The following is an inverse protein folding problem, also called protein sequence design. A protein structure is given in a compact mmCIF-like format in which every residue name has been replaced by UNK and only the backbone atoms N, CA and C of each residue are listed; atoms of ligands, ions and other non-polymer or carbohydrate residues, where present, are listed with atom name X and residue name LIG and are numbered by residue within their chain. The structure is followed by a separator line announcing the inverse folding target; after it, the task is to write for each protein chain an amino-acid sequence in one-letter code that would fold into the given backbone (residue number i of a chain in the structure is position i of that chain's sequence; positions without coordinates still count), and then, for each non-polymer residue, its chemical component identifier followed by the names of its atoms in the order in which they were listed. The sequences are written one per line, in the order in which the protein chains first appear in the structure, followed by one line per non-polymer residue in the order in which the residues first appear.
data_IF_248712493584
#
_entry.id   IF_248712493584
#
_cell.length_a   1.000
_cell.length_b   1.000
_cell.length_c   1.000
_cell.angle_alpha   90.00
_cell.angle_beta   90.00
_cell.angle_gamma   90.00
#
_symmetry.space_group_name_H-M   'P 1'
#
loop_
_entity.id
_entity.type
_entity.pdbx_description
1 polymer ?
#
# COMPACT_ATOMS: atom_id res chain seq x y z
N UNK A 1 17.14 11.84 12.48
CA UNK A 1 17.22 10.78 11.56
C UNK A 1 17.19 9.41 12.95
N UNK A 2 16.38 9.50 13.56
CA UNK A 2 15.65 8.46 14.22
C UNK A 2 14.93 7.75 12.56
N UNK A 3 15.78 6.56 12.48
CA UNK A 3 14.92 5.82 11.57
C UNK A 3 13.77 4.76 12.10
N UNK A 4 13.07 5.48 12.40
CA UNK A 4 11.67 4.89 13.28
C UNK A 4 11.52 3.48 11.94
N UNK A 5 12.69 2.02 12.52
CA UNK A 5 12.43 0.96 11.85
C UNK A 5 10.84 0.19 11.74
N UNK A 6 9.95 0.47 13.41
CA UNK A 6 9.06 0.52 13.22
C UNK A 6 8.08 0.90 11.98
N UNK A 7 7.98 2.00 11.96
CA UNK A 7 7.49 2.51 10.92
C UNK A 7 7.34 2.46 9.42
N UNK A 8 8.75 1.60 9.00
CA UNK A 8 9.12 1.75 7.79
C UNK A 8 8.94 -0.25 7.88
N UNK A 9 8.63 -0.96 9.01
CA UNK A 9 8.60 -2.13 8.92
C UNK A 9 6.66 -2.01 8.65
N UNK A 10 5.89 -1.34 9.13
CA UNK A 10 4.77 -1.50 9.35
C UNK A 10 3.83 -1.06 8.21
N UNK A 11 4.93 0.04 7.64
CA UNK A 11 4.22 0.71 5.92
C UNK A 11 4.54 -0.62 5.31
N UNK A 12 6.25 -1.43 5.16
CA UNK A 12 6.03 -2.29 4.01
C UNK A 12 4.92 -3.40 4.21
N UNK A 13 4.82 -3.98 5.34
CA UNK A 13 3.06 -4.97 5.87
C UNK A 13 2.11 -4.65 5.16
N UNK A 14 1.94 -2.93 5.51
CA UNK A 14 0.46 -2.49 4.77
C UNK A 14 0.40 -2.72 3.46
N UNK A 15 1.41 -2.22 2.66
CA UNK A 15 1.63 -2.42 1.62
C UNK A 15 1.44 -3.53 0.70
N UNK A 16 2.23 -4.42 1.09
CA UNK A 16 1.74 -5.75 0.84
C UNK A 16 0.83 -6.43 1.03
N UNK A 17 0.18 -5.99 2.02
CA UNK A 17 -1.47 -6.61 2.58
C UNK A 17 -2.18 -6.34 1.45
N UNK A 18 -2.09 -4.48 1.03
CA UNK A 18 -3.53 -4.09 0.31
C UNK A 18 -2.95 -4.52 -1.31
N UNK A 19 -1.52 -4.83 -1.39
CA UNK A 19 -1.79 -5.23 -2.89
C UNK A 19 -2.09 -7.01 -2.73
N UNK A 20 -1.94 -7.98 -2.06
CA UNK A 20 -2.51 -8.76 -1.73
C UNK A 20 -3.99 -8.99 -1.66
N UNK A 21 -4.62 -7.76 -0.94
CA UNK A 21 -6.44 -8.11 -1.12
C UNK A 21 -6.43 -7.41 -2.11
N UNK A 22 -6.07 -6.51 -2.82
CA UNK A 22 -6.67 -6.26 -4.61
C UNK A 22 -6.44 -6.67 -5.22
N UNK A 23 -5.34 -7.90 -5.46
CA UNK A 23 -5.38 -9.06 -5.77
C UNK A 23 -6.68 -9.71 -6.22
N UNK A 24 -6.56 -10.18 -4.54
CA UNK A 24 -7.69 -11.56 -4.15
C UNK A 24 -8.89 -10.53 -4.22
N UNK A 25 -9.45 -9.40 -4.46
CA UNK A 25 -10.81 -9.05 -4.75
C UNK A 25 -10.78 -8.77 -6.25
N UNK A 26 -9.95 -9.03 -7.21
CA UNK A 26 -10.10 -9.15 -8.38
C UNK A 26 -10.22 -7.42 -8.86
N UNK A 27 -9.81 -6.80 -7.95
CA UNK A 27 -9.75 -4.91 -8.50
C UNK A 27 -8.41 -4.66 -9.15
N UNK A 28 -7.17 -5.10 -8.72
CA UNK A 28 -6.31 -5.59 -9.58
C UNK A 28 -6.10 -6.48 -10.61
N UNK A 29 -6.70 -6.08 -11.63
CA UNK A 29 -6.50 -7.21 -12.86
C UNK A 29 -5.48 -7.38 -13.51
N UNK A 30 -5.16 -8.84 -12.65
CA UNK A 30 -3.79 -9.58 -12.97
C UNK A 30 -3.41 -9.48 -14.41
N UNK A 31 -4.73 -9.96 -15.18
CA UNK A 31 -4.75 -9.80 -16.69
C UNK A 31 -4.21 -8.85 -17.61
N UNK A 32 -4.65 -7.88 -17.36
CA UNK A 32 -4.12 -6.79 -18.35
C UNK A 32 -2.96 -6.01 -17.41
N UNK A 33 -2.07 -6.43 -18.40
CA UNK A 33 -0.40 -5.93 -18.76
C UNK A 33 -0.67 -4.75 -18.48
N UNK A 34 -1.12 -3.93 -17.57
CA UNK A 34 -0.94 -2.33 -17.70
C UNK A 34 0.33 -1.95 -16.59
N UNK A 35 1.39 -1.75 -16.87
CA UNK A 35 2.57 -1.85 -15.90
C UNK A 35 2.33 -0.58 -15.23
N UNK A 36 0.99 0.11 -15.12
CA UNK A 36 0.67 1.13 -14.18
C UNK A 36 -0.79 0.73 -13.65
N UNK A 37 -1.04 0.37 -12.74
CA UNK A 37 -2.46 0.26 -11.77
C UNK A 37 -2.87 1.35 -11.54
N UNK A 38 -3.31 2.54 -11.71
CA UNK A 38 -3.88 3.52 -11.08
C UNK A 38 -4.61 3.01 -9.63
N UNK A 39 -5.52 2.19 -9.91
CA UNK A 39 -5.83 1.55 -8.40
C UNK A 39 -5.14 0.85 -7.38
N UNK A 40 -4.10 0.38 -7.78
CA UNK A 40 -3.04 -0.16 -7.17
C UNK A 40 -2.49 1.20 -6.03
N UNK A 41 -1.95 1.64 -7.16
CA UNK A 41 -1.35 3.47 -6.85
C UNK A 41 -2.42 4.03 -5.70
N UNK A 42 -3.87 3.91 -5.61
CA UNK A 42 -5.09 4.54 -5.44
C UNK A 42 -4.91 4.17 -3.41
N UNK A 43 -5.11 2.89 -3.84
CA UNK A 43 -4.80 1.52 -2.67
C UNK A 43 -3.59 2.16 -1.82
N UNK A 44 -2.40 2.30 -2.01
CA UNK A 44 -1.11 2.28 -1.41
C UNK A 44 -1.25 3.57 -0.71
N UNK A 45 -1.79 4.88 -1.91
CA UNK A 45 -1.83 6.01 -1.44
C UNK A 45 -2.78 6.69 -0.27
N UNK A 46 -3.95 5.91 0.08
CA UNK A 46 -4.36 6.09 1.10
C UNK A 46 -4.32 5.13 2.37
N UNK A 47 -3.79 4.05 2.10
CA UNK A 47 -3.38 3.35 3.18
C UNK A 47 -2.24 4.50 3.93
N UNK A 48 -1.27 4.51 2.92
CA UNK A 48 -0.37 5.53 3.33
C UNK A 48 -0.19 6.67 4.13
N UNK A 49 -1.89 7.22 3.32
CA UNK A 49 -2.07 8.76 4.12
C UNK A 49 -2.68 8.15 5.54
N UNK A 50 -3.78 7.28 5.41
CA UNK A 50 -4.28 6.35 6.75
C UNK A 50 -3.27 6.46 7.66
N UNK A 51 -1.82 5.46 7.85
CA UNK A 51 -0.86 5.49 8.63
C UNK A 51 -0.21 6.60 9.09
N UNK A 52 0.30 7.73 7.95
CA UNK A 52 0.88 9.06 8.38
C UNK A 52 -0.44 9.76 9.19
N UNK A 53 -1.84 9.85 8.79
CA UNK A 53 -2.89 10.49 9.99
C UNK A 53 -2.65 9.69 11.34
N UNK A 54 -2.53 8.43 11.39
CA UNK A 54 -2.84 7.72 12.23
C UNK A 54 -1.55 8.19 13.39
N UNK A 55 -0.01 7.97 12.65
CA UNK A 55 0.71 7.93 13.59
C UNK A 55 1.91 8.83 12.46
N UNK A 56 1.94 10.13 12.54
CA UNK A 56 2.53 11.13 11.78
C UNK A 56 4.18 11.15 11.86
N UNK A 57 4.77 10.44 13.05
CA UNK A 57 5.92 10.17 12.96
C UNK A 57 6.94 9.17 12.80
#
# INVERSE_FOLDING_TARGET
MHFDLAHAVVSAVLILLTIFVMRKTGIADTAKKKAFDWKLFLGVLVVMFILNLIWPY
#
